data_IF_275139393552
#
_entry.id   IF_275139393552
#
_cell.length_a   1.000
_cell.length_b   1.000
_cell.length_c   1.000
_cell.angle_alpha   90.00
_cell.angle_beta   90.00
_cell.angle_gamma   90.00
#
_symmetry.space_group_name_H-M   'P 1'
#
loop_
_entity.id
_entity.type
_entity.pdbx_description
1 polymer ?
#
# COMPACT_ATOMS: atom_id res chain seq x y z
N UNK A 1 -12.80 -9.60 -1.78
CA UNK A 1 -12.25 -8.92 -0.60
C UNK A 1 -12.86 -7.70 -0.54
N UNK A 2 -13.20 -7.19 0.89
CA UNK A 2 -14.18 -6.02 0.92
C UNK A 2 -12.93 -4.76 0.70
N UNK A 3 -13.80 -3.88 0.32
CA UNK A 3 -12.67 -2.15 -0.13
C UNK A 3 -12.27 -1.89 1.38
N UNK A 4 -12.78 -2.41 2.15
CA UNK A 4 -12.43 -2.00 4.03
C UNK A 4 -10.93 -3.44 4.15
N UNK A 5 -11.19 -3.88 3.39
CA UNK A 5 -9.86 -4.99 4.27
C UNK A 5 -8.85 -4.22 3.30
N UNK A 6 -9.12 -4.01 1.79
CA UNK A 6 -7.68 -3.68 1.17
C UNK A 6 -7.42 -2.22 1.67
N UNK A 7 -8.18 -1.52 2.58
CA UNK A 7 -8.05 -0.05 3.23
C UNK A 7 -6.96 -0.34 4.36
N UNK A 8 -7.50 -1.68 4.91
CA UNK A 8 -6.33 -1.92 6.38
C UNK A 8 -4.64 -2.83 5.54
N UNK A 9 -5.08 -2.93 4.14
CA UNK A 9 -3.65 -3.70 3.95
C UNK A 9 -3.17 -2.28 4.00
N UNK A 10 -3.56 -1.43 2.93
CA UNK A 10 -2.89 -0.29 2.77
C UNK A 10 -2.46 0.46 3.88
N UNK A 11 -3.53 0.44 5.09
CA UNK A 11 -2.57 0.87 6.13
C UNK A 11 -1.27 0.45 6.77
N UNK A 12 -1.58 -1.16 6.60
CA UNK A 12 -0.44 -1.51 7.11
C UNK A 12 1.20 -1.94 6.40
N UNK A 13 0.76 -1.31 5.09
CA UNK A 13 2.45 -1.28 4.52
C UNK A 13 2.69 0.16 4.87
N UNK A 14 2.02 1.09 4.88
CA UNK A 14 2.27 2.49 4.90
C UNK A 14 3.21 2.36 6.74
N UNK A 15 2.43 1.96 7.77
CA UNK A 15 3.68 1.67 8.93
C UNK A 15 5.05 0.85 7.97
N UNK A 16 5.22 -0.18 7.91
CA UNK A 16 5.49 -1.00 7.55
C UNK A 16 6.93 -0.13 6.51
N UNK A 17 6.25 0.85 5.25
CA UNK A 17 6.89 1.58 4.69
C UNK A 17 7.81 2.51 5.54
N UNK A 18 7.23 3.23 6.48
CA UNK A 18 7.51 4.20 7.55
C UNK A 18 8.77 3.94 8.86
N UNK A 19 8.70 2.69 8.73
CA UNK A 19 9.44 1.45 9.97
C UNK A 19 11.01 1.03 9.09
N UNK A 20 10.63 0.98 8.15
CA UNK A 20 11.53 0.34 7.10
C UNK A 20 12.58 1.94 6.79
N UNK A 21 12.27 2.95 6.61
CA UNK A 21 12.27 4.53 6.14
C UNK A 21 13.25 4.80 7.33
N UNK A 22 12.45 4.67 8.94
CA UNK A 22 12.97 4.76 10.52
C UNK A 22 14.64 4.16 9.94
N UNK A 23 14.48 2.91 9.52
CA UNK A 23 15.77 1.99 9.98
C UNK A 23 16.81 2.24 8.80
N UNK A 24 16.66 3.31 7.72
CA UNK A 24 17.56 3.68 6.83
C UNK A 24 17.65 2.80 5.62
N UNK A 25 16.47 1.43 5.26
CA UNK A 25 15.66 0.53 4.44
C UNK A 25 15.44 1.08 3.16
N UNK A 26 16.00 2.23 3.15
CA UNK A 26 15.63 2.95 1.47
C UNK A 26 14.95 2.00 0.60
N UNK A 27 15.63 0.98 -0.11
CA UNK A 27 15.00 0.29 -1.10
C UNK A 27 13.84 -0.93 -0.68
N UNK A 28 13.59 -1.25 0.77
CA UNK A 28 12.74 -1.91 1.51
C UNK A 28 11.18 -0.73 0.80
N UNK A 29 11.51 0.47 1.62
CA UNK A 29 10.89 1.54 2.06
C UNK A 29 9.90 2.01 0.47
N UNK A 30 11.04 1.86 -0.56
CA UNK A 30 10.26 2.05 -1.86
C UNK A 30 9.73 1.16 -2.72
N UNK A 31 10.32 -0.32 -1.78
CA UNK A 31 9.18 -1.96 -2.54
C UNK A 31 8.09 -1.38 -1.99
N UNK A 32 7.63 -1.35 -0.52
CA UNK A 32 6.23 -0.96 0.36
C UNK A 32 5.40 0.08 -0.17
N UNK A 33 6.23 0.98 -0.79
CA UNK A 33 5.50 2.48 -1.37
C UNK A 33 5.17 1.82 -2.56
N UNK A 34 5.90 0.95 -3.66
CA UNK A 34 5.18 0.70 -4.85
C UNK A 34 3.99 -0.50 -4.72
N UNK A 35 3.96 -1.24 -4.11
CA UNK A 35 3.03 -2.25 -3.73
C UNK A 35 1.39 -1.52 -2.95
N UNK A 36 1.99 -0.95 -2.16
CA UNK A 36 0.96 0.27 -1.74
C UNK A 36 0.05 1.15 -3.08
N UNK A 37 0.83 1.59 -4.19
CA UNK A 37 0.27 2.54 -5.18
C UNK A 37 -0.80 1.34 -5.74
N UNK A 38 -0.13 -0.12 -6.60
CA UNK A 38 -0.75 -0.84 -7.10
C UNK A 38 -1.96 -1.45 -6.37
N UNK A 39 -2.25 -1.48 -5.01
CA UNK A 39 -3.24 -1.47 -4.79
C UNK A 39 -4.46 -0.83 -4.79
N UNK A 40 -3.61 0.60 -4.64
CA UNK A 40 -4.41 2.26 -4.66
C UNK A 40 -4.81 2.03 -6.56
N UNK A 41 -4.36 1.69 -7.16
CA UNK A 41 -4.73 1.27 -8.67
C UNK A 41 -5.97 0.52 -8.93
N UNK A 42 -5.86 -0.47 -8.82
CA UNK A 42 -7.16 -1.76 -8.52
C UNK A 42 -7.99 -0.70 -8.05
N UNK A 43 -7.90 -0.62 -6.76
CA UNK A 43 -9.53 0.12 -5.71
C UNK A 43 -9.98 1.08 -6.73
N UNK A 44 -9.61 1.97 -7.67
CA UNK A 44 -9.75 2.89 -8.58
C UNK A 44 -10.42 2.47 -9.99
N UNK A 45 -9.72 0.92 -10.35
CA UNK A 45 -10.28 0.72 -11.20
C UNK A 45 -11.59 -0.35 -11.25
N UNK A 46 -11.76 -0.77 -9.75
CA UNK A 46 -12.75 -1.52 -9.34
C UNK A 46 -14.34 -0.52 -9.12
N UNK A 47 -13.71 0.67 -8.78
CA UNK A 47 -14.71 1.87 -8.56
C UNK A 47 -15.16 2.36 -9.40
N UNK A 48 -14.44 2.47 -11.03
CA UNK A 48 -14.51 2.69 -12.09
C UNK A 48 -15.41 2.03 -13.24
N UNK A 49 -15.48 0.37 -12.46
CA UNK A 49 -16.09 -0.38 -12.97
C UNK A 49 -17.62 -0.74 -13.11
N UNK A 50 -18.17 -0.31 -11.60
CA UNK A 50 -19.42 -0.21 -11.23
C UNK A 50 -20.35 1.26 -11.43
#
# INVERSE_FOLDING_TARGET
>A
MSTDDMFRVVKDLEVQMKEAARNLEFEKAAAVRDEMLDLRRILALEKNTL
#
